data_IF_530854884318
#
_entry.id   IF_530854884318
#
_cell.length_a   1.000
_cell.length_b   1.000
_cell.length_c   1.000
_cell.angle_alpha   90.00
_cell.angle_beta   90.00
_cell.angle_gamma   90.00
#
_symmetry.space_group_name_H-M   'P 1'
#
loop_
_entity.id
_entity.type
_entity.pdbx_description
1 polymer ?
#
# COMPACT_ATOMS: atom_id res chain seq x y z
N UNK A 1 83.04 -10.18 -9.42
CA UNK A 1 81.79 -9.16 -8.92
C UNK A 1 80.05 -9.57 -9.95
N UNK A 2 79.75 -9.81 -10.13
CA UNK A 2 78.59 -10.27 -11.10
C UNK A 2 77.46 -9.35 -10.76
N UNK A 3 77.06 -8.60 -11.64
CA UNK A 3 76.04 -7.67 -11.49
C UNK A 3 75.06 -8.84 -12.31
N UNK A 4 73.82 -9.11 -11.90
CA UNK A 4 72.30 -9.42 -12.18
C UNK A 4 71.75 -8.42 -12.73
N UNK A 5 71.35 -7.77 -13.74
CA UNK A 5 70.33 -7.70 -14.45
C UNK A 5 68.62 -8.47 -14.45
N UNK A 6 67.94 -8.18 -13.89
CA UNK A 6 66.81 -8.49 -13.94
C UNK A 6 66.25 -7.76 -14.97
N UNK A 7 65.83 -8.10 -16.31
CA UNK A 7 64.98 -7.50 -17.58
C UNK A 7 63.53 -7.81 -17.16
N UNK A 8 63.07 -7.09 -16.44
CA UNK A 8 61.76 -7.55 -16.15
C UNK A 8 60.98 -6.36 -17.17
N UNK A 9 60.47 -7.03 -18.37
CA UNK A 9 59.23 -6.48 -19.12
C UNK A 9 58.18 -7.09 -18.30
N UNK A 10 57.30 -6.21 -17.84
CA UNK A 10 56.15 -6.35 -17.40
C UNK A 10 55.45 -6.69 -18.38
N UNK A 11 54.48 -7.31 -18.79
CA UNK A 11 53.64 -7.29 -20.38
C UNK A 11 52.73 -6.59 -20.04
N UNK A 12 52.28 -5.38 -21.15
CA UNK A 12 51.30 -4.78 -21.57
C UNK A 12 49.84 -5.03 -21.53
N UNK A 13 49.82 -6.67 -21.02
CA UNK A 13 48.43 -7.73 -21.32
C UNK A 13 47.37 -7.18 -20.57
N UNK A 14 48.03 -7.06 -19.31
CA UNK A 14 47.04 -6.46 -17.87
C UNK A 14 46.10 -5.43 -18.18
N UNK A 15 46.48 -4.78 -18.70
CA UNK A 15 45.75 -3.09 -19.14
C UNK A 15 44.44 -3.82 -20.34
N UNK A 16 44.58 -4.47 -20.55
CA UNK A 16 43.31 -4.65 -22.10
C UNK A 16 42.51 -5.48 -21.09
N UNK A 17 42.68 -6.28 -20.74
CA UNK A 17 42.19 -7.11 -19.99
C UNK A 17 40.93 -6.91 -18.66
N UNK A 18 40.95 -5.79 -18.67
CA UNK A 18 40.36 -5.04 -17.65
C UNK A 18 39.06 -4.18 -17.88
N UNK A 19 39.26 -3.74 -19.17
CA UNK A 19 38.32 -2.88 -19.99
C UNK A 19 36.95 -4.02 -20.27
N UNK A 20 37.15 -4.92 -20.85
CA UNK A 20 36.14 -5.75 -21.52
C UNK A 20 35.10 -6.76 -20.54
N UNK A 21 35.79 -7.07 -19.42
CA UNK A 21 34.54 -7.63 -17.97
C UNK A 21 34.13 -6.20 -17.27
N UNK A 22 34.61 -5.15 -17.77
CA UNK A 22 33.79 -4.29 -16.61
C UNK A 22 32.38 -3.54 -17.97
N UNK A 23 32.72 -3.95 -18.80
CA UNK A 23 31.79 -3.56 -19.91
C UNK A 23 30.49 -4.73 -19.95
N UNK A 24 30.25 -6.22 -19.54
CA UNK A 24 29.73 -7.00 -18.85
C UNK A 24 28.73 -7.27 -18.09
N UNK A 25 29.68 -6.70 -16.93
CA UNK A 25 29.38 -6.12 -15.39
C UNK A 25 27.95 -5.34 -15.82
N UNK A 26 28.53 -4.06 -16.39
CA UNK A 26 28.14 -2.64 -16.43
C UNK A 26 26.38 -2.53 -17.19
N UNK A 27 26.67 -3.91 -18.24
CA UNK A 27 25.09 -3.83 -19.10
C UNK A 27 23.89 -5.39 -18.33
N UNK A 28 24.15 -6.21 -17.61
CA UNK A 28 23.84 -6.85 -16.33
C UNK A 28 23.20 -6.05 -15.39
N UNK A 29 23.37 -5.15 -14.94
CA UNK A 29 22.90 -4.28 -14.11
C UNK A 29 21.65 -3.43 -14.81
N UNK A 30 22.08 -3.09 -15.47
CA UNK A 30 21.12 -2.18 -16.78
C UNK A 30 19.24 -2.94 -16.92
N UNK A 31 19.27 -3.95 -16.81
CA UNK A 31 18.30 -4.75 -17.18
C UNK A 31 17.12 -4.83 -15.72
N UNK A 32 17.62 -4.59 -14.50
CA UNK A 32 16.67 -4.36 -13.62
C UNK A 32 15.82 -3.91 -13.57
N UNK A 33 14.93 -3.21 -14.16
CA UNK A 33 13.57 -1.99 -13.74
C UNK A 33 13.44 -2.47 -12.46
N UNK A 34 13.90 -1.58 -11.58
CA UNK A 34 13.31 -1.68 -10.00
C UNK A 34 12.42 -0.60 -10.53
N UNK A 35 11.01 -1.59 -10.73
CA UNK A 35 10.05 -1.06 -10.37
C UNK A 35 9.39 0.07 -9.48
N UNK A 36 9.81 0.61 -8.68
CA UNK A 36 9.86 1.75 -7.81
C UNK A 36 8.22 1.75 -7.24
N UNK A 37 7.77 0.83 -6.37
CA UNK A 37 6.25 1.20 -6.53
C UNK A 37 6.34 2.66 -5.99
N UNK A 38 5.33 3.53 -6.76
CA UNK A 38 5.08 4.88 -6.63
C UNK A 38 4.00 4.82 -4.98
N UNK A 39 4.60 5.43 -4.82
CA UNK A 39 3.70 5.87 -3.36
C UNK A 39 2.57 6.38 -3.91
N UNK A 40 1.09 5.65 -3.82
CA UNK A 40 0.05 6.40 -4.02
C UNK A 40 -0.96 7.83 -2.84
N UNK A 41 -0.83 8.50 -3.09
CA UNK A 41 -1.80 9.05 -2.65
C UNK A 41 -2.37 10.30 -2.95
N UNK A 42 -3.56 10.20 -2.64
CA UNK A 42 -4.78 10.58 -2.75
C UNK A 42 -5.60 11.35 -1.60
N UNK A 43 -6.55 12.42 -2.22
CA UNK A 43 -7.63 12.74 -1.07
C UNK A 43 -8.44 12.39 -1.59
N UNK A 44 -9.85 11.90 -0.88
CA UNK A 44 -11.05 12.27 -1.66
C UNK A 44 -12.00 12.72 -0.51
N UNK A 45 -13.56 13.70 -0.97
CA UNK A 45 -14.20 14.34 -0.47
C UNK A 45 -15.44 13.42 0.02
N UNK A 46 -15.72 13.14 1.12
CA UNK A 46 -16.44 12.15 2.19
C UNK A 46 -18.03 12.83 2.02
N UNK A 47 -18.89 12.78 1.59
CA UNK A 47 -20.35 12.93 1.71
C UNK A 47 -20.89 12.76 2.87
N UNK A 48 -20.82 13.13 4.52
CA UNK A 48 -20.82 13.25 5.78
C UNK A 48 -22.45 12.27 6.16
N UNK A 49 -23.31 12.65 4.94
CA UNK A 49 -24.53 12.37 5.03
C UNK A 49 -25.00 11.27 4.28
N UNK A 50 -23.95 10.38 3.50
CA UNK A 50 -24.13 9.35 3.13
C UNK A 50 -23.85 7.70 4.00
N UNK A 51 -24.45 6.80 3.77
CA UNK A 51 -24.08 5.74 4.90
C UNK A 51 -23.84 5.02 4.34
N UNK A 52 -22.79 3.26 4.70
CA UNK A 52 -22.75 2.44 4.39
C UNK A 52 -23.20 1.25 4.86
N UNK A 53 -23.69 1.62 6.44
CA UNK A 53 -24.96 0.53 7.06
C UNK A 53 -26.24 1.28 6.99
N UNK A 54 -27.10 0.02 7.69
CA UNK A 54 -28.47 0.10 7.91
C UNK A 54 -28.67 1.38 8.72
N UNK A 55 -29.30 2.57 8.11
CA UNK A 55 -29.56 4.05 8.88
C UNK A 55 -30.92 4.40 8.56
N UNK A 56 -31.00 5.40 9.08
CA UNK A 56 -32.85 6.29 9.17
C UNK A 56 -32.97 5.95 7.63
N UNK A 57 -34.26 6.29 7.19
CA UNK A 57 -34.77 5.93 5.69
C UNK A 57 -34.09 6.70 4.43
N UNK A 58 -33.53 8.01 4.70
CA UNK A 58 -33.56 8.89 4.15
C UNK A 58 -31.73 9.37 4.00
N UNK A 59 -30.60 8.61 4.00
CA UNK A 59 -29.50 8.83 4.18
C UNK A 59 -29.12 8.34 2.82
N UNK A 60 -28.32 9.11 1.84
CA UNK A 60 -28.11 8.77 0.38
C UNK A 60 -26.91 7.59 0.32
N UNK A 61 -26.81 6.84 -0.84
CA UNK A 61 -25.54 5.47 -0.53
C UNK A 61 -24.20 5.99 -0.50
N UNK A 62 -23.68 5.65 0.32
CA UNK A 62 -21.96 6.19 0.43
C UNK A 62 -21.34 4.97 -0.86
N UNK A 63 -20.62 6.44 -1.91
CA UNK A 63 -19.81 5.90 -3.35
C UNK A 63 -18.59 4.90 -2.89
N UNK A 64 -18.63 3.91 -3.21
CA UNK A 64 -17.51 2.74 -3.41
C UNK A 64 -16.25 3.26 -4.02
N UNK A 65 -15.14 3.17 -3.03
CA UNK A 65 -13.78 3.53 -4.65
C UNK A 65 -13.29 2.27 -4.69
N UNK A 66 -13.57 2.10 -6.04
CA UNK A 66 -12.17 0.81 -6.36
C UNK A 66 -11.13 0.72 -6.46
N UNK A 67 -10.15 -0.44 -5.30
CA UNK A 67 -9.20 -0.45 -5.37
C UNK A 67 -8.32 -0.84 -6.13
N UNK A 68 -8.78 -1.18 -7.71
CA UNK A 68 -8.09 -1.02 -8.47
C UNK A 68 -7.27 0.20 -9.50
N UNK A 69 -8.27 1.21 -9.03
CA UNK A 69 -8.69 2.59 -10.12
C UNK A 69 -7.43 2.93 -9.05
N UNK A 70 -7.50 2.83 -7.69
CA UNK A 70 -6.50 3.58 -6.93
C UNK A 70 -5.16 3.14 -6.93
N UNK A 71 -4.72 1.85 -8.08
CA UNK A 71 -3.59 0.70 -7.86
C UNK A 71 -3.20 0.57 -6.55
N UNK A 72 -4.30 -0.11 -5.67
CA UNK A 72 -4.36 -0.62 -5.12
C UNK A 72 -4.37 -2.22 -5.08
N UNK A 73 -4.07 -2.80 -4.57
CA UNK A 73 -4.13 -4.40 -4.45
C UNK A 73 -4.50 -5.09 -3.55
N UNK A 74 -4.91 -6.32 -3.53
CA UNK A 74 -5.07 -7.40 -2.34
C UNK A 74 -3.50 -7.51 -1.30
N UNK A 75 -3.68 -7.81 -0.43
CA UNK A 75 -2.08 -7.72 0.43
C UNK A 75 -1.94 -6.37 0.75
N UNK A 76 -1.52 -5.40 -0.18
CA UNK A 76 -0.72 -4.23 0.31
C UNK A 76 -0.96 -4.02 1.66
N UNK A 77 -0.73 -3.07 2.22
CA UNK A 77 -0.61 -1.56 3.31
C UNK A 77 -0.80 -0.46 2.91
N UNK A 78 -2.17 0.07 3.52
CA UNK A 78 -2.47 1.34 3.42
C UNK A 78 -2.97 1.89 4.33
N UNK A 79 -2.62 3.26 4.22
CA UNK A 79 -2.85 4.35 5.49
C UNK A 79 -4.14 5.38 4.96
N UNK A 80 -4.86 5.09 5.91
CA UNK A 80 -6.04 5.77 5.78
C UNK A 80 -6.58 7.01 6.56
N UNK A 81 -6.31 8.15 6.26
CA UNK A 81 -6.57 9.38 7.50
C UNK A 81 -7.41 10.41 6.75
N UNK A 82 -8.31 10.47 7.80
CA UNK A 82 -9.51 11.53 7.90
C UNK A 82 -9.10 13.11 7.98
N UNK A 83 -9.40 14.30 6.72
CA UNK A 83 -9.45 15.24 6.76
C UNK A 83 -10.83 16.09 7.28
N UNK A 84 -10.75 16.83 7.48
CA UNK A 84 -11.76 17.99 8.18
C UNK A 84 -12.70 17.15 8.97
N UNK A 85 -14.06 17.89 8.78
CA UNK A 85 -15.54 17.34 10.21
C UNK A 85 -16.32 17.80 9.67
N UNK A 86 -17.40 17.14 10.11
CA UNK A 86 -18.80 17.55 9.98
C UNK A 86 -19.87 17.82 11.06
N UNK A 87 -20.68 18.32 10.68
CA UNK A 87 -21.79 18.23 11.93
C UNK A 87 -22.68 17.76 12.15
N UNK A 88 -23.06 16.97 12.74
CA UNK A 88 -23.90 15.46 13.30
C UNK A 88 -25.29 16.26 13.29
N UNK A 89 -25.38 17.66 13.48
CA UNK A 89 -27.05 17.94 13.67
C UNK A 89 -27.39 18.74 12.95
N UNK A 90 -26.60 18.95 11.53
CA UNK A 90 -27.43 19.72 10.76
C UNK A 90 -27.05 21.04 10.97
N UNK A 91 -26.46 21.64 12.30
CA UNK A 91 -25.85 23.02 12.04
C UNK A 91 -24.74 23.31 11.44
N UNK A 92 -24.71 24.29 10.56
CA UNK A 92 -23.78 24.55 9.81
C UNK A 92 -22.66 25.01 10.19
N UNK A 93 -22.56 25.54 11.49
CA UNK A 93 -22.33 26.46 12.21
C UNK A 93 -20.73 25.87 13.47
N UNK A 94 -21.27 24.41 13.27
CA UNK A 94 -20.55 23.32 14.65
C UNK A 94 -20.17 22.27 13.86
N UNK A 95 -18.99 22.78 13.41
CA UNK A 95 -18.43 21.24 12.19
C UNK A 95 -16.80 20.88 13.35
N UNK A 96 -17.11 19.92 14.54
CA UNK A 96 -16.19 19.15 15.27
C UNK A 96 -16.87 18.01 15.38
N UNK A 97 -17.43 16.84 14.41
CA UNK A 97 -17.77 16.01 13.90
C UNK A 97 -16.31 14.97 13.36
N UNK A 98 -15.49 14.26 13.92
CA UNK A 98 -14.64 13.46 12.64
C UNK A 98 -14.79 12.04 13.04
N UNK A 99 -15.70 11.25 13.04
CA UNK A 99 -15.50 9.62 13.18
C UNK A 99 -15.49 9.26 11.92
N UNK A 100 -14.92 8.12 11.50
CA UNK A 100 -15.27 7.89 10.30
C UNK A 100 -14.71 6.19 10.51
N UNK A 101 -15.86 5.61 9.64
CA UNK A 101 -15.95 4.40 9.39
C UNK A 101 -15.22 4.03 7.97
N UNK A 102 -15.10 2.37 7.65
CA UNK A 102 -14.56 1.45 6.21
C UNK A 102 -14.91 0.48 6.44
N UNK A 103 -15.45 -0.19 5.26
CA UNK A 103 -15.44 -1.90 5.65
C UNK A 103 -14.70 -2.09 3.77
N UNK A 104 -14.17 -3.14 3.57
CA UNK A 104 -13.68 -3.93 2.24
C UNK A 104 -14.78 -4.41 1.89
N UNK A 105 -14.96 -4.83 0.14
CA UNK A 105 -16.02 -5.50 -0.29
C UNK A 105 -15.63 -6.02 -1.46
N UNK A 106 -15.83 -6.89 -1.83
CA UNK A 106 -15.75 -8.06 -3.45
C UNK A 106 -16.90 -7.37 -4.70
N UNK A 107 -17.86 -6.61 -4.06
CA UNK A 107 -18.84 -6.11 -4.83
C UNK A 107 -18.74 -4.41 -4.21
N UNK A 108 -19.17 -3.89 -5.64
CA UNK A 108 -19.44 -2.01 -5.22
C UNK A 108 -21.04 -1.68 -5.44
N UNK A 109 -21.96 -3.04 -4.63
CA UNK A 109 -23.41 -2.31 -4.57
C UNK A 109 -23.54 -2.08 -3.15
N UNK A 110 -24.36 -1.70 -2.72
CA UNK A 110 -25.01 -1.47 -1.09
C UNK A 110 -26.11 -1.76 -1.27
N UNK A 111 -26.76 -2.80 -0.76
CA UNK A 111 -28.70 -2.47 -0.48
C UNK A 111 -29.13 -1.42 0.26
N UNK A 112 -30.55 -1.18 0.35
CA UNK A 112 -31.14 -0.49 0.32
C UNK A 112 -30.96 -0.26 1.89
N UNK A 113 -31.36 1.08 2.42
CA UNK A 113 -31.22 1.04 3.89
C UNK A 113 -32.13 0.63 4.99
N UNK A 114 -33.47 0.11 4.73
CA UNK A 114 -34.09 -0.57 5.14
C UNK A 114 -33.58 -2.01 5.93
N UNK A 115 -32.35 -2.44 5.33
CA UNK A 115 -31.79 -4.01 5.99
C UNK A 115 -32.29 -4.94 5.35
N UNK A 116 -33.46 -4.80 4.37
CA UNK A 116 -34.35 -5.75 3.75
C UNK A 116 -33.97 -5.65 2.53
N UNK A 117 -33.58 -6.67 2.15
CA UNK A 117 -33.61 -7.25 0.68
C UNK A 117 -34.20 -8.53 0.14
N UNK A 118 -34.86 -8.18 -0.83
CA UNK A 118 -35.97 -9.59 -1.15
C UNK A 118 -36.75 -10.57 0.38
N UNK A 119 -37.06 -9.73 1.21
CA UNK A 119 -37.84 -10.04 2.43
C UNK A 119 -36.78 -10.51 3.53
N UNK A 120 -35.12 -10.47 3.09
CA UNK A 120 -34.83 -10.98 4.30
C UNK A 120 -34.19 -9.66 5.09
N UNK A 121 -33.61 -10.09 6.07
CA UNK A 121 -32.52 -8.92 6.51
C UNK A 121 -31.24 -9.14 6.43
N UNK A 122 -30.50 -8.34 5.73
CA UNK A 122 -28.83 -8.28 4.94
C UNK A 122 -28.29 -7.26 5.71
N UNK A 123 -26.97 -7.50 5.40
CA UNK A 123 -25.63 -6.60 5.43
C UNK A 123 -25.83 -5.58 4.80
N UNK A 124 -25.93 -4.11 4.74
CA UNK A 124 -25.48 -3.09 3.67
C UNK A 124 -24.70 -3.33 2.33
N UNK A 125 -23.64 -4.05 3.06
CA UNK A 125 -22.29 -4.08 1.92
C UNK A 125 -22.32 -5.73 1.90
N UNK A 126 -22.93 -6.36 0.55
CA UNK A 126 -22.93 -7.62 0.14
C UNK A 126 -21.17 -7.76 -0.14
N UNK A 127 -21.09 -9.23 0.73
CA UNK A 127 -19.69 -9.70 0.19
C UNK A 127 -18.59 -8.27 1.01
N UNK A 128 -18.77 -7.93 2.11
CA UNK A 128 -18.40 -7.22 2.85
C UNK A 128 -16.68 -7.94 4.01
N UNK A 129 -15.62 -8.02 3.82
CA UNK A 129 -14.78 -8.59 4.23
C UNK A 129 -14.01 -8.03 4.85
N UNK A 130 -13.40 -8.64 6.64
CA UNK A 130 -12.81 -8.71 7.63
C UNK A 130 -11.37 -7.51 7.36
N UNK A 131 -11.37 -6.44 7.63
CA UNK A 131 -10.15 -5.91 7.48
C UNK A 131 -8.73 -6.44 8.43
N UNK A 132 -7.87 -6.11 7.88
CA UNK A 132 -6.79 -6.85 8.46
C UNK A 132 -6.33 -5.61 8.84
N UNK A 133 -5.69 -5.69 10.39
CA UNK A 133 -5.20 -4.56 11.11
C UNK A 133 -4.08 -5.27 12.04
N UNK A 134 -2.83 -4.12 11.98
CA UNK A 134 -1.84 -4.69 12.98
C UNK A 134 -1.77 -5.69 13.97
N UNK A 135 -2.95 -4.86 14.80
CA UNK A 135 -2.67 -5.60 16.17
C UNK A 135 -4.86 -5.97 16.36
N UNK A 136 -4.87 -6.20 15.67
CA UNK A 136 -6.12 -6.87 15.23
C UNK A 136 -7.50 -6.12 15.37
N UNK A 137 -8.61 -6.40 15.07
CA UNK A 137 -10.10 -5.66 15.76
C UNK A 137 -9.75 -5.51 16.94
N UNK A 138 -9.48 -4.27 17.44
CA UNK A 138 -9.73 -3.84 18.75
C UNK A 138 -11.29 -3.37 18.91
N UNK A 139 -12.41 -3.64 20.12
CA UNK A 139 -13.08 -3.21 20.52
C UNK A 139 -13.73 -1.74 20.29
N UNK A 140 -12.66 -0.77 20.18
CA UNK A 140 -12.36 0.56 20.21
C UNK A 140 -12.34 0.63 18.60
N UNK A 141 -12.07 -0.25 17.52
CA UNK A 141 -10.94 0.29 16.87
C UNK A 141 -12.33 -0.44 15.01
N UNK A 142 -13.05 -1.24 15.93
CA UNK A 142 -14.27 -1.99 14.89
C UNK A 142 -15.67 -2.23 15.70
N UNK A 143 -16.25 -1.68 14.66
CA UNK A 143 -17.88 -1.61 15.19
C UNK A 143 -18.11 -3.24 15.24
N UNK A 144 -17.83 -4.04 14.12
CA UNK A 144 -18.31 -5.64 13.87
C UNK A 144 -16.82 -5.62 12.97
N UNK A 145 -16.38 -7.47 12.76
CA UNK A 145 -15.09 -7.88 12.45
C UNK A 145 -15.00 -6.70 10.53
N UNK A 146 -16.33 -6.64 9.93
CA UNK A 146 -16.19 -6.25 8.52
C UNK A 146 -15.93 -4.58 8.78
N UNK A 147 -16.67 -3.88 9.79
CA UNK A 147 -16.27 -2.58 9.87
C UNK A 147 -15.56 -1.97 11.01
N UNK A 148 -14.42 -1.17 10.49
CA UNK A 148 -13.55 -0.51 11.17
C UNK A 148 -13.52 1.15 11.20
N UNK A 149 -13.12 1.67 11.89
CA UNK A 149 -12.63 3.31 12.69
C UNK A 149 -11.67 3.43 11.38
N UNK A 150 -11.51 4.71 10.49
CA UNK A 150 -10.13 5.00 9.96
C UNK A 150 -10.22 6.14 11.55
N UNK A 151 -11.43 6.96 11.96
CA UNK A 151 -11.02 7.55 12.55
C UNK A 151 -11.76 8.14 14.18
N UNK A 152 -11.26 8.79 14.79
CA UNK A 152 -12.67 8.66 16.07
C UNK A 152 -11.79 10.10 16.88
N UNK A 153 -12.34 10.32 18.21
CA UNK A 153 -12.46 11.28 19.09
C UNK A 153 -10.98 11.20 19.57
N UNK A 154 -10.14 10.24 19.75
CA UNK A 154 -9.00 9.62 20.32
C UNK A 154 -7.49 9.48 19.35
N UNK A 155 -8.14 9.09 17.90
CA UNK A 155 -7.22 8.76 16.62
C UNK A 155 -7.61 9.26 15.43
N UNK A 156 -6.81 9.79 14.92
CA UNK A 156 -6.81 10.12 13.31
C UNK A 156 -6.23 9.38 12.21
N UNK A 157 -6.44 8.00 11.68
CA UNK A 157 -6.24 7.40 10.43
C UNK A 157 -5.94 5.77 11.37
N UNK A 158 -5.92 4.94 9.99
CA UNK A 158 -5.50 3.49 10.38
C UNK A 158 -4.65 2.84 9.45
N UNK A 159 -3.79 1.94 10.03
CA UNK A 159 -3.26 1.21 8.97
C UNK A 159 -3.30 -0.36 8.71
N UNK A 160 -4.00 -0.26 7.70
CA UNK A 160 -4.55 -1.96 7.05
C UNK A 160 -4.33 -2.36 6.19
N UNK A 161 -4.02 -3.68 6.66
CA UNK A 161 -3.97 -4.99 4.82
C UNK A 161 -5.07 -4.87 4.29
N UNK A 162 -5.06 -4.60 3.15
CA UNK A 162 -6.17 -4.92 1.79
C UNK A 162 -6.49 -6.62 1.94
N UNK A 163 -7.57 -7.05 2.59
CA UNK A 163 -7.88 -8.21 2.35
C UNK A 163 -7.32 -8.84 0.97
N UNK A 164 -7.38 -10.13 1.06
CA UNK A 164 -7.50 -10.84 -0.21
C UNK A 164 -9.12 -10.83 -0.79
N UNK A 165 -8.87 -10.56 -1.97
CA UNK A 165 -10.00 -10.99 -3.16
C UNK A 165 -10.79 -9.24 -2.93
N UNK A 166 -10.61 -8.41 -2.09
CA UNK A 166 -10.90 -7.28 -1.94
C UNK A 166 -10.78 -6.26 -2.94
N UNK A 167 -12.07 -5.87 -3.68
CA UNK A 167 -12.24 -5.13 -5.28
C UNK A 167 -12.56 -3.41 -4.86
N UNK A 168 -12.92 -3.13 -3.58
CA UNK A 168 -13.74 -2.47 -3.35
C UNK A 168 -13.47 -1.95 -1.91
N UNK A 169 -13.27 -0.81 -1.39
CA UNK A 169 -13.69 -0.12 -0.18
C UNK A 169 -14.39 0.69 0.10
N UNK A 170 -15.75 0.70 0.87
CA UNK A 170 -16.98 2.11 1.11
C UNK A 170 -16.08 3.11 2.61
N UNK A 171 -16.42 4.13 2.27
CA UNK A 171 -16.06 4.74 3.83
C UNK A 171 -17.24 5.92 3.63
N UNK A 172 -17.24 6.04 5.09
CA UNK A 172 -18.27 7.22 5.20
C UNK A 172 -18.42 7.68 6.53
N UNK A 173 -19.12 8.94 7.05
CA UNK A 173 -19.37 9.36 8.24
C UNK A 173 -19.36 8.01 9.43
N UNK A 174 -19.04 8.69 10.90
CA UNK A 174 -19.42 7.04 11.86
C UNK A 174 -20.68 7.51 12.75
N UNK A 175 -21.76 7.74 12.37
CA UNK A 175 -22.95 8.46 12.72
C UNK A 175 -24.16 7.06 13.20
N UNK A 176 -24.89 7.95 13.64
CA UNK A 176 -26.27 7.11 13.77
C UNK A 176 -27.08 7.85 13.43
N UNK A 177 -27.10 8.74 12.80
CA UNK A 177 -28.29 9.89 11.64
C UNK A 177 -27.57 10.96 11.59
N UNK A 178 -27.35 10.26 9.72
CA UNK A 178 -26.54 10.45 9.00
C UNK A 178 -27.38 11.74 7.86
N UNK A 179 -28.67 11.02 7.57
CA UNK A 179 -29.09 12.57 6.85
C UNK A 179 -29.09 14.26 7.16
N UNK A 180 -28.96 14.03 8.77
CA UNK A 180 -28.96 15.17 9.05
C UNK A 180 -27.38 15.89 9.25
N UNK A 181 -26.60 15.14 8.88
CA UNK A 181 -25.25 15.48 8.48
C UNK A 181 -24.77 16.46 7.70
N UNK A 182 -23.96 17.41 8.13
CA UNK A 182 -23.44 18.83 7.23
C UNK A 182 -22.08 18.69 7.46
N UNK A 183 -21.29 19.08 5.78
CA UNK A 183 -19.99 19.28 5.75
C UNK A 183 -19.68 20.96 4.51
N UNK A 184 -20.53 21.96 5.70
CA UNK A 184 -20.48 23.46 4.79
C UNK A 184 -18.72 23.52 4.25
N UNK A 185 -18.06 23.50 5.15
CA UNK A 185 -16.44 23.80 4.44
C UNK A 185 -16.36 23.10 3.30
N UNK A 186 -16.71 21.87 2.76
CA UNK A 186 -16.43 20.78 1.70
C UNK A 186 -15.01 20.46 2.54
N UNK A 187 -14.66 20.08 3.68
CA UNK A 187 -13.58 19.50 3.82
C UNK A 187 -13.52 18.16 4.38
N UNK A 188 -14.15 17.54 4.92
CA UNK A 188 -14.77 15.95 5.26
C UNK A 188 -14.34 15.08 4.07
N UNK A 189 -13.11 14.65 4.37
CA UNK A 189 -12.32 13.59 3.06
C UNK A 189 -11.57 12.77 3.75
N UNK A 190 -11.08 11.50 3.42
CA UNK A 190 -10.05 10.80 3.73
C UNK A 190 -8.93 10.61 2.37
N UNK A 191 -7.81 10.40 3.17
CA UNK A 191 -6.24 10.09 2.38
C UNK A 191 -5.98 9.05 2.48
N UNK A 192 -6.07 8.25 1.02
CA UNK A 192 -5.69 6.88 0.93
C UNK A 192 -4.53 6.78 0.62
N UNK A 193 -3.51 6.59 1.16
CA UNK A 193 -1.88 6.41 0.80
C UNK A 193 -1.37 4.77 0.90
N UNK A 194 -0.17 4.49 -0.18
CA UNK A 194 0.42 2.94 -0.43
C UNK A 194 1.09 3.05 0.83
N UNK A 195 1.27 2.06 2.00
CA UNK A 195 2.76 2.45 2.78
C UNK A 195 3.56 1.37 2.11
N UNK A 196 4.01 2.28 1.38
CA UNK A 196 5.47 1.49 0.10
C UNK A 196 6.32 0.66 0.97
N UNK A 197 6.21 -0.41 1.73
CA UNK A 197 6.80 -1.71 1.91
C UNK A 197 7.67 -1.84 0.97
N UNK A 198 8.70 -0.31 0.97
CA UNK A 198 10.12 -0.74 0.25
C UNK A 198 10.79 -2.09 -0.04
N UNK A 199 10.36 -2.71 -0.88
CA UNK A 199 10.84 -4.34 -1.07
C UNK A 199 12.04 -4.34 -0.62
N UNK A 200 12.46 -5.07 0.76
CA UNK A 200 13.52 -5.32 1.18
C UNK A 200 14.09 -6.40 1.06
N UNK A 201 15.23 -6.10 -0.06
CA UNK A 201 15.92 -6.95 -0.77
C UNK A 201 16.03 -8.22 -0.33
N UNK A 202 15.59 -9.29 -0.30
CA UNK A 202 15.69 -10.36 0.21
C UNK A 202 16.91 -10.81 0.27
N UNK A 203 17.70 -11.34 1.47
CA UNK A 203 19.28 -11.58 1.83
C UNK A 203 19.63 -12.52 0.54
N UNK A 204 18.76 -13.50 0.17
CA UNK A 204 19.15 -14.34 -0.77
C UNK A 204 19.42 -13.28 -2.44
N UNK A 205 19.02 -12.73 -2.70
CA UNK A 205 19.29 -11.84 -4.11
C UNK A 205 20.97 -11.31 -3.70
N UNK A 206 20.80 -10.14 -2.71
CA UNK A 206 22.05 -9.79 -2.11
C UNK A 206 23.31 -10.53 -2.30
N UNK A 207 23.06 -12.08 -1.49
CA UNK A 207 24.06 -13.06 -1.79
C UNK A 207 24.46 -13.97 -2.72
N UNK A 208 23.38 -13.91 -3.63
CA UNK A 208 23.25 -14.64 -4.92
C UNK A 208 24.47 -13.90 -5.61
N UNK A 209 23.78 -12.28 -5.63
CA UNK A 209 24.80 -11.48 -6.70
C UNK A 209 26.40 -11.19 -6.01
N UNK A 210 26.74 -11.46 -4.79
CA UNK A 210 28.06 -11.51 -4.41
C UNK A 210 28.56 -12.87 -4.62
N UNK A 211 27.90 -14.13 -4.57
CA UNK A 211 28.53 -15.22 -5.36
C UNK A 211 28.84 -15.30 -6.63
N UNK A 212 27.72 -14.62 -7.36
CA UNK A 212 28.49 -14.31 -8.57
C UNK A 212 29.55 -13.75 -8.88
N UNK A 213 29.66 -12.58 -8.00
CA UNK A 213 30.88 -11.66 -8.22
C UNK A 213 32.23 -12.60 -7.57
N UNK A 214 31.82 -13.54 -6.87
CA UNK A 214 33.44 -14.02 -5.97
C UNK A 214 33.40 -15.13 -7.39
N UNK A 215 32.52 -16.21 -7.82
CA UNK A 215 32.33 -16.80 -8.86
C UNK A 215 33.18 -16.40 -9.95
N UNK A 216 32.78 -15.07 -10.69
CA UNK A 216 33.57 -14.73 -11.94
C UNK A 216 34.67 -14.40 -11.66
N UNK A 217 35.39 -14.02 -10.67
CA UNK A 217 37.06 -13.34 -9.99
C UNK A 217 37.45 -14.65 -10.08
N UNK A 218 36.76 -15.93 -9.25
CA UNK A 218 37.54 -16.75 -9.18
C UNK A 218 37.96 -17.92 -10.13
N UNK A 219 36.95 -18.16 -11.25
CA UNK A 219 37.15 -18.77 -12.84
C UNK A 219 38.45 -18.00 -13.48
N UNK A 220 38.23 -16.79 -13.53
CA UNK A 220 39.43 -15.48 -14.36
C UNK A 220 40.84 -16.12 -13.54
N UNK A 221 41.03 -15.74 -12.09
CA UNK A 221 41.94 -16.10 -11.48
C UNK A 221 42.80 -17.54 -12.15
N UNK A 222 41.91 -18.74 -11.94
CA UNK A 222 42.51 -19.75 -12.73
C UNK A 222 43.02 -20.30 -14.36
N UNK A 223 42.20 -19.77 -14.44
CA UNK A 223 42.36 -19.56 -16.63
C UNK A 223 43.40 -18.58 -16.43
N UNK A 224 43.93 -18.03 -15.61
CA UNK A 224 45.42 -17.48 -16.00
C UNK A 224 46.37 -18.27 -15.51
N UNK A 225 46.44 -18.59 -14.41
CA UNK A 225 47.29 -19.65 -13.85
C UNK A 225 47.61 -20.57 -14.96
N UNK A 226 46.69 -21.42 -15.72
CA UNK A 226 47.18 -22.44 -16.90
C UNK A 226 47.95 -21.97 -17.71
N UNK A 227 47.93 -20.49 -18.09
CA UNK A 227 48.53 -19.73 -19.29
C UNK A 227 50.04 -19.32 -18.79
N UNK A 228 50.30 -19.54 -17.40
CA UNK A 228 52.04 -19.42 -17.29
C UNK A 228 52.54 -20.33 -16.71
N UNK A 229 52.51 -21.84 -17.05
CA UNK A 229 52.79 -23.11 -17.05
C UNK A 229 52.89 -23.36 -18.62
#
# INVERSE_FOLDING_TARGET
MSIFFFNQKIPKLFTKLSVATAKTAFSLILLFKIDSAQAFAAKFNIDPSASIISSYTFSPDSVPFSLTDLGINSGDTIKLERFGSFSPFGDPTDEYFGAMWATFSIDNKLLPSSGTYNGATTDRVPGAINAILPNGCLPFQCLNNSIFYISRVDFNGAIVQVPIDAKFIFIGAADSSFADNVDSNKDFAVGINSVSTASVPEPNFVSALLAFGVCATGLQFLRNQKKAL
#
